data_IF_261167171362
#
_entry.id   IF_261167171362
#
_cell.length_a   1.000
_cell.length_b   1.000
_cell.length_c   1.000
_cell.angle_alpha   90.00
_cell.angle_beta   90.00
_cell.angle_gamma   90.00
#
_symmetry.space_group_name_H-M   'P 1'
#
loop_
_entity.id
_entity.type
_entity.pdbx_description
1 polymer ?
#
# COMPACT_ATOMS: atom_id res chain seq x y z
N UNK A 1 4.44 21.50 4.74
CA UNK A 1 4.04 21.26 3.66
C UNK A 1 2.70 21.09 3.35
N UNK A 2 1.71 21.61 2.81
CA UNK A 2 0.72 20.94 2.75
C UNK A 2 0.11 19.88 1.61
N UNK A 3 0.12 18.30 2.71
CA UNK A 3 -0.10 17.02 1.99
C UNK A 3 -1.27 17.29 1.12
N UNK A 4 -1.48 17.11 -0.14
CA UNK A 4 -2.50 17.23 -0.46
C UNK A 4 -3.86 16.21 -0.52
N UNK A 5 -4.73 16.13 0.57
CA UNK A 5 -5.50 15.63 0.74
C UNK A 5 -6.87 14.69 0.02
N UNK A 6 -6.44 15.55 -1.53
CA UNK A 6 -7.50 14.83 -2.52
C UNK A 6 -6.82 13.88 -2.65
N UNK A 7 -7.60 12.94 -3.87
CA UNK A 7 -7.78 11.87 -4.05
C UNK A 7 -7.35 12.55 -5.50
N UNK A 8 -6.23 11.93 -6.38
CA UNK A 8 -5.55 11.96 -7.99
C UNK A 8 -6.53 11.25 -8.72
N UNK A 9 -7.43 11.84 -9.43
CA UNK A 9 -8.57 10.82 -10.70
C UNK A 9 -8.07 10.98 -11.87
N UNK A 10 -6.50 11.46 -11.84
CA UNK A 10 -5.61 11.53 -13.07
C UNK A 10 -4.00 10.81 -12.67
N UNK A 11 -4.35 9.52 -12.07
CA UNK A 11 -2.80 8.70 -11.85
C UNK A 11 -2.22 8.19 -12.92
N UNK A 12 -0.83 8.78 -13.00
CA UNK A 12 0.07 8.30 -13.48
C UNK A 12 1.08 7.49 -13.04
N UNK A 13 1.69 6.04 -13.70
CA UNK A 13 2.46 5.20 -13.18
C UNK A 13 2.17 4.10 -12.48
N UNK A 14 0.66 3.73 -12.08
CA UNK A 14 0.24 3.08 -11.20
C UNK A 14 1.35 1.66 -10.81
N UNK A 15 1.58 1.07 -11.37
CA UNK A 15 2.75 -0.33 -11.23
C UNK A 15 3.74 0.37 -10.16
N UNK A 16 4.26 1.64 -10.74
CA UNK A 16 5.52 2.14 -10.33
C UNK A 16 5.93 2.97 -8.63
N UNK A 17 3.93 3.41 -8.70
CA UNK A 17 3.32 4.07 -7.49
C UNK A 17 3.37 2.97 -6.31
N UNK A 18 2.73 1.57 -6.77
CA UNK A 18 1.93 0.62 -5.99
C UNK A 18 3.12 0.31 -5.64
N UNK A 19 4.37 -0.09 -6.72
CA UNK A 19 5.85 -1.12 -5.52
C UNK A 19 6.49 -0.01 -4.73
N UNK A 20 6.29 0.62 -5.40
CA UNK A 20 7.03 2.09 -3.91
C UNK A 20 6.55 1.72 -2.75
N UNK A 21 4.99 1.99 -2.70
CA UNK A 21 4.70 1.68 -1.11
C UNK A 21 4.96 0.75 -0.85
N UNK A 22 4.68 -0.57 -1.37
CA UNK A 22 4.34 -1.95 -1.09
C UNK A 22 6.03 -2.16 -0.62
N UNK A 23 7.18 -1.49 -1.10
CA UNK A 23 8.64 -1.87 -0.53
C UNK A 23 8.55 -1.20 0.42
N UNK A 24 8.21 -0.37 0.79
CA UNK A 24 8.19 0.63 1.67
C UNK A 24 7.42 0.34 3.41
N UNK A 25 6.45 -0.44 2.70
CA UNK A 25 5.71 -0.79 3.71
C UNK A 25 6.48 -2.32 4.26
N UNK A 26 7.07 -3.27 3.39
CA UNK A 26 7.79 -4.05 3.66
C UNK A 26 8.63 -3.40 4.69
N UNK A 27 9.61 -2.43 4.39
CA UNK A 27 10.68 -1.65 5.16
C UNK A 27 10.11 -1.55 6.53
N UNK A 28 9.03 -0.72 6.34
CA UNK A 28 8.32 -0.38 8.05
C UNK A 28 8.25 -1.38 8.74
N UNK A 29 7.14 -2.77 7.92
CA UNK A 29 6.84 -3.74 8.99
C UNK A 29 8.00 -4.07 9.61
N UNK A 30 9.17 -4.46 8.78
CA UNK A 30 10.74 -5.26 8.99
C UNK A 30 11.02 -4.39 10.21
N UNK A 31 11.19 -3.21 10.77
CA UNK A 31 11.39 -2.06 11.59
C UNK A 31 10.09 -2.08 12.50
N UNK A 32 8.75 -2.55 12.75
CA UNK A 32 7.80 -2.34 13.21
C UNK A 32 8.52 -3.86 14.07
N UNK A 33 9.10 -4.81 13.47
CA UNK A 33 8.99 -6.02 14.33
C UNK A 33 10.13 -6.15 15.20
N UNK A 34 10.62 -4.65 15.53
CA UNK A 34 11.89 -4.53 16.64
C UNK A 34 11.18 -3.92 17.42
N UNK A 35 10.16 -3.25 17.60
CA UNK A 35 8.69 -2.35 18.57
C UNK A 35 8.31 -3.44 19.56
N UNK A 36 7.94 -2.29 20.62
CA UNK A 36 7.39 -3.44 21.59
C UNK A 36 5.93 -2.54 22.17
N UNK A 37 5.89 -1.59 21.92
CA UNK A 37 4.80 -0.86 22.12
C UNK A 37 3.52 -0.31 20.99
N UNK A 38 2.47 0.51 21.26
CA UNK A 38 1.47 0.77 20.30
C UNK A 38 2.41 1.43 19.31
N UNK A 39 3.01 2.74 19.72
CA UNK A 39 3.65 3.29 18.96
C UNK A 39 4.56 3.59 18.08
N UNK A 40 5.75 1.77 18.56
CA UNK A 40 6.76 1.64 17.59
C UNK A 40 5.96 0.39 16.96
N UNK A 41 5.57 -0.19 16.84
CA UNK A 41 4.68 -1.23 16.09
C UNK A 41 3.16 -0.80 15.48
N UNK A 42 2.42 -0.48 15.87
CA UNK A 42 0.78 0.06 15.24
C UNK A 42 0.92 1.39 14.29
N UNK A 43 0.81 2.61 15.24
CA UNK A 43 1.54 3.46 14.45
C UNK A 43 2.00 3.41 13.09
N UNK A 44 3.40 2.83 12.87
CA UNK A 44 3.95 3.25 12.10
C UNK A 44 3.08 2.52 10.76
N UNK A 45 2.74 1.01 10.83
CA UNK A 45 1.87 0.40 10.05
C UNK A 45 0.72 1.02 9.85
N UNK A 46 -0.09 1.52 10.68
CA UNK A 46 -1.26 2.40 10.05
C UNK A 46 -1.13 3.49 8.85
N UNK A 47 -0.36 4.18 9.52
CA UNK A 47 0.15 5.11 8.25
C UNK A 47 0.88 4.67 7.16
N UNK A 48 1.40 3.69 6.74
CA UNK A 48 1.39 3.33 5.86
C UNK A 48 0.14 1.94 4.93
N UNK A 49 -0.41 1.78 5.67
CA UNK A 49 -1.37 1.03 5.20
C UNK A 49 -2.50 2.17 4.72
N UNK A 50 -2.41 3.25 5.23
CA UNK A 50 -3.73 4.39 4.74
C UNK A 50 -2.83 5.39 3.78
N UNK A 51 -1.34 5.16 3.86
CA UNK A 51 -1.15 5.52 2.35
C UNK A 51 -1.75 4.31 0.81
N UNK A 52 -1.47 3.48 1.53
CA UNK A 52 -1.62 2.28 0.29
C UNK A 52 -3.20 2.01 -0.16
N UNK A 53 -4.13 2.23 1.24
CA UNK A 53 -5.09 2.16 0.74
C UNK A 53 -5.54 3.77 -0.09
N UNK A 54 -4.70 4.18 0.02
CA UNK A 54 -5.86 5.97 -0.64
C UNK A 54 -5.46 5.76 -2.26
N UNK A 55 -4.02 5.26 -2.33
CA UNK A 55 -3.79 5.41 -3.57
C UNK A 55 -4.77 3.78 -4.66
N UNK A 56 -4.92 2.80 -3.70
CA UNK A 56 -5.41 1.83 -4.40
C UNK A 56 -7.09 1.92 -4.45
N UNK A 57 -7.55 2.26 -3.48
CA UNK A 57 -8.97 2.80 -3.58
C UNK A 57 -9.18 3.59 -5.21
N UNK A 58 -8.74 4.50 -5.26
CA UNK A 58 -8.78 5.63 -6.33
C UNK A 58 -8.06 4.86 -7.65
N UNK A 59 -7.27 3.75 -7.80
CA UNK A 59 -7.09 2.88 -8.73
C UNK A 59 -8.29 1.76 -9.45
N UNK A 60 -8.51 1.09 -7.79
CA UNK A 60 -10.16 0.27 -8.13
C UNK A 60 -11.17 1.11 -8.43
N UNK A 61 -11.25 2.40 -7.85
CA UNK A 61 -12.55 2.97 -8.22
C UNK A 61 -12.38 3.75 -10.00
N UNK A 62 -11.51 4.08 -10.23
CA UNK A 62 -11.15 4.60 -11.49
C UNK A 62 -11.37 3.17 -12.47
N UNK A 63 -10.83 1.93 -12.57
CA UNK A 63 -11.20 0.90 -13.25
C UNK A 63 -12.22 0.41 -13.45
N UNK A 64 -13.39 0.75 -12.13
CA UNK A 64 -14.96 0.72 -11.95
C UNK A 64 -15.71 1.62 -12.50
N UNK A 65 -15.46 2.77 -13.17
CA UNK A 65 -16.21 3.56 -13.28
C UNK A 65 -15.64 4.39 -14.77
N UNK A 66 -14.39 4.73 -15.02
CA UNK A 66 -13.76 4.75 -16.37
C UNK A 66 -12.75 4.02 -16.99
N UNK A 67 -13.52 2.25 -17.33
CA UNK A 67 -12.69 1.48 -17.37
C UNK A 67 -11.85 1.84 -18.60
N UNK A 68 -11.00 1.70 -19.50
CA UNK A 68 -9.85 1.61 -20.30
C UNK A 68 -8.99 0.64 -20.62
N UNK A 69 -8.87 -0.44 -21.66
CA UNK A 69 -8.04 -1.50 -21.89
C UNK A 69 -6.24 -1.08 -21.42
N UNK A 70 -6.03 0.37 -21.74
CA UNK A 70 -4.81 0.44 -21.58
C UNK A 70 -4.92 0.53 -19.82
N UNK A 71 -5.37 1.56 -19.31
CA UNK A 71 -5.72 1.41 -17.63
C UNK A 71 -6.07 0.33 -16.93
N UNK A 72 -6.75 -0.73 -17.87
CA UNK A 72 -6.55 -2.05 -17.08
C UNK A 72 -5.40 -2.98 -16.93
N UNK A 73 -4.91 -2.34 -18.64
CA UNK A 73 -3.60 -3.42 -18.45
C UNK A 73 -2.50 -2.92 -17.45
N UNK A 74 -2.36 -1.41 -17.27
CA UNK A 74 -1.51 -0.79 -15.80
C UNK A 74 -2.15 -1.10 -14.64
N UNK A 75 -3.35 -1.36 -14.39
CA UNK A 75 -4.03 -1.73 -13.39
C UNK A 75 -3.62 -3.31 -12.73
N UNK A 76 -3.56 -3.98 -13.76
CA UNK A 76 -3.63 -5.38 -13.27
C UNK A 76 -2.16 -5.91 -13.17
N UNK A 77 -1.26 -5.11 -13.61
CA UNK A 77 0.31 -5.03 -13.22
C UNK A 77 0.63 -4.84 -11.63
N UNK A 78 -0.31 -4.12 -11.20
CA UNK A 78 -0.79 -3.82 -9.16
C UNK A 78 -1.12 -4.86 -8.68
N UNK A 79 -1.61 -5.73 -8.88
CA UNK A 79 -2.84 -6.74 -8.50
C UNK A 79 -1.20 -7.98 -7.23
N UNK A 80 -0.51 -7.99 -8.40
CA UNK A 80 0.29 -8.95 -7.91
C UNK A 80 0.99 -8.60 -6.84
N UNK A 81 1.16 -7.01 -7.01
CA UNK A 81 2.47 -6.53 -5.79
C UNK A 81 1.55 -5.99 -4.71
N UNK A 82 0.36 -5.96 -4.93
CA UNK A 82 -0.76 -6.07 -3.47
C UNK A 82 -0.54 -7.26 -2.55
N UNK A 83 -1.16 -8.30 -3.86
CA UNK A 83 -1.39 -9.67 -3.18
C UNK A 83 -0.18 -9.97 -2.57
N UNK A 84 1.21 -10.05 -2.92
CA UNK A 84 2.25 -10.50 -2.72
C UNK A 84 2.28 -9.68 -0.46
N UNK A 85 2.15 -8.25 -1.31
CA UNK A 85 2.98 -7.55 0.57
C UNK A 85 1.30 -8.12 1.36
N UNK A 86 0.53 -8.22 1.11
CA UNK A 86 -0.47 -8.91 2.10
C UNK A 86 -0.08 -10.09 2.46
N UNK A 87 0.45 -11.38 1.62
CA UNK A 87 1.06 -12.43 1.96
C UNK A 87 2.00 -12.53 3.28
N UNK A 88 2.60 -11.17 2.47
CA UNK A 88 4.35 -11.16 3.22
C UNK A 88 3.82 -10.49 4.80
N UNK A 89 3.05 -9.48 5.10
CA UNK A 89 2.25 -9.04 6.40
C UNK A 89 1.74 -10.37 7.05
N UNK A 90 0.66 -10.56 6.08
CA UNK A 90 -0.04 -11.70 6.45
C UNK A 90 0.78 -13.24 7.19
N UNK A 91 1.80 -13.27 7.14
CA UNK A 91 2.41 -14.69 7.54
C UNK A 91 3.84 -13.94 8.21
N UNK A 92 4.06 -12.74 8.77
CA UNK A 92 5.36 -12.31 9.20
C UNK A 92 5.29 -12.59 10.98
N UNK A 93 5.89 -13.62 11.20
CA UNK A 93 5.65 -14.15 12.53
C UNK A 93 6.25 -13.12 13.58
N UNK A 94 7.30 -12.22 12.97
CA UNK A 94 8.38 -11.55 13.71
C UNK A 94 7.22 -10.50 14.34
N UNK A 95 6.99 -10.15 13.37
CA UNK A 95 5.58 -8.70 13.82
C UNK A 95 4.74 -8.95 14.55
N UNK A 96 3.99 -10.47 14.08
CA UNK A 96 2.74 -10.52 15.19
C UNK A 96 2.78 -11.20 16.56
N UNK A 97 4.58 -11.69 16.75
CA UNK A 97 5.27 -11.53 18.07
C UNK A 97 5.47 -10.14 18.92
N UNK A 98 5.52 -8.57 18.11
CA UNK A 98 6.31 -7.50 18.05
C UNK A 98 4.79 -6.69 19.46
N UNK A 99 3.99 -7.60 19.30
CA UNK A 99 2.49 -6.89 19.85
C UNK A 99 1.48 -7.59 20.15
#
# INVERSE_FOLDING_TARGET
MSVNRLPDFQPIKLEKTINKITSNALLVANSASHGNDWTSVVEPLDKIEHELGQQTSVNYHLNSVMFSEEFNAEYEKTLPLISNYYSEIGTNKSLYNAF
#
